data_IF_929907973296
#
_entry.id   IF_929907973296
#
_cell.length_a   1.000
_cell.length_b   1.000
_cell.length_c   1.000
_cell.angle_alpha   90.00
_cell.angle_beta   90.00
_cell.angle_gamma   90.00
#
_symmetry.space_group_name_H-M   'P 1'
#
loop_
_entity.id
_entity.type
_entity.pdbx_description
1 polymer ?
#
# COMPACT_ATOMS: atom_id res chain seq x y z
N UNK A 1 -11.56 -10.29 -5.85
CA UNK A 1 -10.27 -9.40 -4.92
C UNK A 1 -8.92 -9.34 -6.10
N UNK A 2 -8.69 -8.33 -5.76
CA UNK A 2 -7.40 -7.82 -6.08
C UNK A 2 -5.83 -7.66 -4.82
N UNK A 3 -4.93 -8.34 -5.36
CA UNK A 3 -3.97 -8.32 -4.63
C UNK A 3 -2.81 -8.10 -5.33
N UNK A 4 -1.73 -6.95 -4.99
CA UNK A 4 -0.68 -6.72 -5.16
C UNK A 4 0.36 -6.46 -4.45
N UNK A 5 1.59 -7.13 -4.65
CA UNK A 5 2.61 -6.83 -3.89
C UNK A 5 3.28 -6.03 -4.46
N UNK A 6 4.08 -5.01 -3.90
CA UNK A 6 5.22 -3.71 -3.96
C UNK A 6 6.01 -3.71 -3.47
N UNK A 7 6.98 -3.87 -3.71
CA UNK A 7 8.16 -4.09 -2.91
C UNK A 7 9.10 -2.56 -2.85
N UNK A 8 8.48 -2.13 -1.76
CA UNK A 8 9.50 -0.45 -1.56
C UNK A 8 10.29 0.29 -0.26
N UNK A 9 11.28 0.74 -0.27
CA UNK A 9 12.54 1.56 0.05
C UNK A 9 13.69 0.46 -0.11
N UNK A 10 14.95 0.84 0.80
CA UNK A 10 16.32 0.57 0.40
C UNK A 10 15.67 -1.38 1.20
N UNK A 11 15.06 -1.93 1.62
CA UNK A 11 15.24 -2.95 2.30
C UNK A 11 14.27 -3.99 1.43
N UNK A 12 13.53 -3.45 0.21
CA UNK A 12 12.78 -4.16 -0.38
C UNK A 12 11.83 -4.89 0.04
N UNK A 13 11.04 -4.21 1.36
CA UNK A 13 10.00 -4.55 2.09
C UNK A 13 8.54 -4.44 1.45
N UNK A 14 7.77 -5.26 1.56
CA UNK A 14 6.71 -6.07 1.08
C UNK A 14 5.81 -5.23 1.22
N UNK A 15 5.18 -4.00 0.65
CA UNK A 15 3.64 -2.91 0.54
C UNK A 15 3.05 -3.95 -0.38
N UNK A 16 1.83 -4.19 0.55
CA UNK A 16 0.68 -4.79 -0.33
C UNK A 16 -0.84 -3.99 -0.71
N UNK A 17 -1.26 -3.85 -1.86
CA UNK A 17 -2.74 -3.01 -1.89
C UNK A 17 -3.12 -4.66 -2.01
N UNK A 18 -4.74 -4.12 -1.76
CA UNK A 18 -5.98 -5.17 -1.69
C UNK A 18 -7.07 -4.10 -1.76
N UNK A 19 -7.84 -4.66 -2.74
CA UNK A 19 -8.85 -4.08 -3.24
C UNK A 19 -9.95 -5.03 -3.15
N UNK A 20 -10.89 -4.72 -3.54
CA UNK A 20 -12.97 -5.27 -4.29
C UNK A 20 -12.83 -4.38 -5.31
N UNK A 21 -12.93 -5.77 -6.40
CA UNK A 21 -13.18 -5.42 -8.06
C UNK A 21 -14.40 -4.70 -8.31
N UNK A 22 -15.24 -4.83 -7.34
CA UNK A 22 -17.10 -4.40 -7.53
C UNK A 22 -17.15 -3.11 -7.11
N UNK A 23 -16.53 -2.82 -5.62
CA UNK A 23 -17.01 -1.21 -5.11
C UNK A 23 -15.62 -0.65 -5.24
N UNK A 24 -14.77 -1.13 -6.04
CA UNK A 24 -13.37 -0.24 -6.09
C UNK A 24 -12.39 0.25 -4.72
N UNK A 25 -13.59 0.13 -3.64
CA UNK A 25 -12.72 0.50 -2.18
C UNK A 25 -11.42 -0.82 -2.43
N UNK A 26 -10.38 -0.03 -1.50
CA UNK A 26 -9.14 -0.83 -1.43
C UNK A 26 -8.46 -0.63 0.32
N UNK A 27 -7.27 -1.09 0.49
CA UNK A 27 -6.50 -0.73 1.95
C UNK A 27 -4.57 -0.82 1.03
N UNK A 28 -3.73 0.00 1.85
CA UNK A 28 -2.64 -0.43 1.90
C UNK A 28 -2.19 -0.92 2.97
N UNK A 29 -1.21 -1.97 3.20
CA UNK A 29 -0.81 -3.05 4.20
C UNK A 29 0.78 -2.37 4.15
N UNK A 30 1.05 -2.14 4.89
CA UNK A 30 2.80 -1.90 5.81
C UNK A 30 2.92 -1.10 4.37
N UNK A 31 3.35 0.22 4.42
CA UNK A 31 3.46 1.52 3.52
C UNK A 31 4.69 1.87 4.40
N UNK A 32 6.25 0.49 4.14
CA UNK A 32 7.13 1.36 4.29
C UNK A 32 8.01 2.43 3.90
N UNK A 33 7.90 3.00 2.59
CA UNK A 33 8.23 4.44 1.79
C UNK A 33 7.95 4.25 0.18
N UNK A 34 8.25 4.77 -0.64
CA UNK A 34 8.45 5.34 -1.46
C UNK A 34 6.50 5.37 -1.71
N UNK A 35 5.96 6.06 -0.64
CA UNK A 35 4.43 6.67 -1.42
C UNK A 35 3.97 6.96 -1.93
N UNK A 36 4.51 8.18 -3.07
CA UNK A 36 4.54 7.93 -4.78
C UNK A 36 4.44 7.22 -5.41
N UNK A 37 5.27 5.90 -5.52
CA UNK A 37 4.74 4.44 -6.12
C UNK A 37 3.87 4.08 -5.70
N UNK A 38 3.36 3.91 -4.48
CA UNK A 38 2.07 3.59 -3.89
C UNK A 38 0.71 3.98 -4.55
N UNK A 39 0.88 5.50 -4.23
CA UNK A 39 -0.24 6.43 -4.81
C UNK A 39 -0.21 6.23 -6.46
N UNK A 40 0.96 6.26 -7.05
CA UNK A 40 0.56 5.53 -7.96
C UNK A 40 0.30 4.19 -8.43
N UNK A 41 0.74 3.52 -8.25
CA UNK A 41 -0.05 2.62 -8.39
C UNK A 41 -1.49 2.08 -8.17
N UNK A 42 -1.70 2.67 -6.30
CA UNK A 42 -3.46 3.04 -6.99
C UNK A 42 -4.17 4.12 -7.58
N UNK A 43 -3.61 4.13 -7.93
CA UNK A 43 -4.63 5.44 -9.43
C UNK A 43 -4.17 4.28 -10.00
N UNK A 44 -3.67 3.56 -10.98
CA UNK A 44 -3.23 2.66 -11.84
C UNK A 44 -4.53 1.67 -11.58
N UNK A 45 -4.43 1.20 -10.68
CA UNK A 45 -5.48 -0.02 -10.14
C UNK A 45 -7.09 0.58 -10.09
N UNK A 46 -6.98 1.92 -9.99
CA UNK A 46 -8.34 2.25 -10.27
C UNK A 46 -9.26 2.09 -8.31
N UNK A 47 -8.37 2.05 -7.56
CA UNK A 47 -8.95 1.82 -5.99
C UNK A 47 -8.93 2.99 -5.07
N UNK A 48 -9.86 3.22 -4.49
CA UNK A 48 -10.04 4.23 -3.46
C UNK A 48 -9.30 3.61 -2.12
N UNK A 49 -8.51 4.29 -1.83
CA UNK A 49 -8.31 3.34 -0.34
C UNK A 49 -8.40 4.33 0.91
N UNK A 50 -9.60 2.90 1.48
CA UNK A 50 -10.24 3.65 2.69
C UNK A 50 -8.97 3.39 4.08
N UNK A 51 -8.67 1.80 4.11
CA UNK A 51 -7.81 1.74 5.16
C UNK A 51 -6.40 1.40 4.92
N UNK A 52 -5.53 1.77 5.71
CA UNK A 52 -3.95 1.75 5.86
C UNK A 52 -4.08 0.50 7.08
N UNK A 53 -3.58 -0.96 6.44
CA UNK A 53 -3.28 -1.71 7.92
C UNK A 53 -2.40 -1.88 7.93
N UNK A 54 -1.08 -1.79 9.07
CA UNK A 54 -0.09 -2.18 9.37
C UNK A 54 -0.18 -4.00 10.40
N UNK A 55 0.49 -4.38 10.03
CA UNK A 55 1.19 -5.67 10.42
C UNK A 55 1.60 -5.51 12.21
N UNK A 56 2.56 -4.43 12.14
CA UNK A 56 3.82 -4.02 13.16
C UNK A 56 4.22 -2.78 13.27
N UNK A 57 5.16 -2.49 14.27
CA UNK A 57 5.03 -0.98 14.08
C UNK A 57 7.12 -0.77 13.69
N UNK A 58 7.38 -1.49 12.70
CA UNK A 58 8.92 -1.42 12.27
C UNK A 58 9.23 -0.45 11.01
N UNK A 59 9.66 0.02 11.25
CA UNK A 59 9.98 1.80 10.16
C UNK A 59 9.89 1.07 8.66
N UNK A 60 10.48 0.34 8.39
CA UNK A 60 9.91 -0.39 6.70
C UNK A 60 8.55 -0.61 6.65
N UNK A 61 7.74 -0.82 7.72
CA UNK A 61 6.27 -0.87 7.21
C UNK A 61 5.74 0.34 7.95
N UNK A 62 6.07 1.12 7.97
CA UNK A 62 5.26 2.43 8.27
C UNK A 62 5.59 3.68 7.85
N UNK A 63 7.08 3.95 7.55
CA UNK A 63 7.94 4.84 7.08
C UNK A 63 7.39 5.98 5.70
N UNK A 64 6.36 5.24 4.70
CA UNK A 64 5.31 6.34 4.55
C UNK A 64 4.13 6.75 4.90
N UNK A 65 3.71 6.65 6.64
CA UNK A 65 2.57 7.68 6.90
C UNK A 65 2.58 8.18 7.05
N UNK A 66 1.24 9.71 6.66
CA UNK A 66 1.39 10.87 6.65
C UNK A 66 1.66 11.67 5.88
N UNK A 67 2.12 10.90 4.18
CA UNK A 67 3.28 11.52 3.06
C UNK A 67 2.30 11.32 2.16
#
# INVERSE_FOLDING_TARGET
MLLERLPVGPMESNCYIVGCKKTKIGAVVDPGADAHKILERVKVLGLKIDYIILTHGHVDHIGALGK
#
